data_IF_187997634053
#
_entry.id   IF_187997634053
#
_cell.length_a   1.000
_cell.length_b   1.000
_cell.length_c   1.000
_cell.angle_alpha   90.00
_cell.angle_beta   90.00
_cell.angle_gamma   90.00
#
_symmetry.space_group_name_H-M   'P 1'
#
loop_
_entity.id
_entity.type
_entity.pdbx_description
1 polymer ?
#
# COMPACT_ATOMS: atom_id res chain seq x y z
N UNK A 1 -36.83 -11.70 37.10
CA UNK A 1 -35.79 -10.28 36.85
C UNK A 1 -34.49 -10.63 36.29
N UNK A 2 -34.53 -12.29 36.48
CA UNK A 2 -33.01 -12.94 35.99
C UNK A 2 -33.52 -13.57 34.70
N UNK A 3 -34.42 -13.69 34.30
CA UNK A 3 -34.51 -14.15 32.52
C UNK A 3 -34.69 -13.38 31.96
N UNK A 4 -34.56 -11.67 31.65
CA UNK A 4 -34.48 -10.66 31.15
C UNK A 4 -32.95 -10.56 31.03
N UNK A 5 -32.35 -10.51 32.35
CA UNK A 5 -30.31 -10.38 32.05
C UNK A 5 -29.84 -11.60 31.41
N UNK A 6 -30.39 -13.21 31.53
CA UNK A 6 -29.99 -13.80 30.24
C UNK A 6 -29.87 -13.38 28.66
N UNK A 7 -31.31 -12.98 28.48
CA UNK A 7 -31.83 -12.88 26.76
C UNK A 7 -31.14 -11.68 26.39
N UNK A 8 -30.64 -11.04 27.38
CA UNK A 8 -29.85 -9.14 26.49
C UNK A 8 -28.22 -9.94 26.68
N UNK A 9 -27.71 -11.14 27.27
CA UNK A 9 -26.37 -11.37 27.50
C UNK A 9 -26.48 -11.91 25.76
N UNK A 10 -27.31 -13.07 25.15
CA UNK A 10 -26.96 -13.70 24.28
C UNK A 10 -27.67 -13.01 22.69
N UNK A 11 -28.06 -11.80 23.22
CA UNK A 11 -28.34 -10.87 21.77
C UNK A 11 -27.00 -10.27 22.13
N UNK A 12 -26.57 -9.80 22.90
CA UNK A 12 -25.11 -9.13 22.50
C UNK A 12 -24.01 -9.70 22.61
N UNK A 13 -23.79 -11.10 22.84
CA UNK A 13 -23.14 -12.13 22.03
C UNK A 13 -22.84 -12.35 20.49
N UNK A 14 -24.30 -12.88 20.36
CA UNK A 14 -24.85 -12.83 18.82
C UNK A 14 -24.12 -11.05 18.28
N UNK A 15 -24.31 -9.97 18.52
CA UNK A 15 -24.07 -8.93 17.71
C UNK A 15 -22.91 -8.56 17.97
N UNK A 16 -21.79 -9.10 18.57
CA UNK A 16 -20.58 -9.11 18.66
C UNK A 16 -20.06 -10.29 17.92
N UNK A 17 -20.52 -11.06 17.54
CA UNK A 17 -19.91 -12.28 17.01
C UNK A 17 -20.56 -11.99 15.22
N UNK A 18 -21.88 -11.05 15.18
CA UNK A 18 -21.65 -10.88 13.48
C UNK A 18 -20.88 -9.73 13.24
N UNK A 19 -20.50 -8.84 14.17
CA UNK A 19 -19.90 -7.94 14.11
C UNK A 19 -18.22 -8.27 13.44
N UNK A 20 -18.12 -9.23 14.18
CA UNK A 20 -16.21 -9.92 14.22
C UNK A 20 -16.39 -9.95 12.74
N UNK A 21 -17.14 -11.23 12.63
CA UNK A 21 -17.49 -11.67 10.65
C UNK A 21 -17.60 -10.71 10.06
N UNK A 22 -18.59 -9.85 10.54
CA UNK A 22 -18.44 -8.39 9.26
C UNK A 22 -17.13 -7.81 9.21
N UNK A 23 -16.90 -7.18 10.02
CA UNK A 23 -15.62 -6.78 10.41
C UNK A 23 -14.18 -7.90 9.44
N UNK A 24 -13.80 -8.88 10.05
CA UNK A 24 -13.31 -9.64 9.27
C UNK A 24 -13.13 -9.95 7.76
N UNK A 25 -14.74 -10.03 7.20
CA UNK A 25 -14.49 -10.29 5.84
C UNK A 25 -14.73 -9.16 5.43
N UNK A 26 -14.84 -8.12 5.70
CA UNK A 26 -14.43 -6.55 5.17
C UNK A 26 -13.19 -6.03 4.77
N UNK A 27 -12.47 -6.49 6.19
CA UNK A 27 -10.66 -6.51 6.18
C UNK A 27 -10.02 -7.01 4.94
N UNK A 28 -10.62 -8.37 4.25
CA UNK A 28 -9.94 -9.33 2.95
C UNK A 28 -10.35 -8.65 2.00
N UNK A 29 -11.37 -7.65 1.76
CA UNK A 29 -11.42 -6.81 0.54
C UNK A 29 -10.55 -5.91 0.38
N UNK A 30 -11.08 -4.90 1.27
CA UNK A 30 -10.55 -3.36 1.58
C UNK A 30 -9.21 -3.27 1.54
N UNK A 31 -8.44 -3.85 2.64
CA UNK A 31 -6.83 -3.76 2.56
C UNK A 31 -6.07 -3.48 1.40
N UNK A 32 -6.12 -4.62 0.54
CA UNK A 32 -5.10 -4.07 -0.52
C UNK A 32 -5.15 -2.80 -1.25
N UNK A 33 -6.24 -2.39 -1.40
CA UNK A 33 -6.38 -0.98 -2.45
C UNK A 33 -6.01 -0.16 -1.43
N UNK A 34 -5.47 0.06 0.10
CA UNK A 34 -5.15 0.89 1.24
C UNK A 34 -4.30 1.00 1.24
N UNK A 35 -3.27 0.28 0.55
CA UNK A 35 -1.83 0.32 1.23
C UNK A 35 -0.63 0.54 0.26
N UNK A 36 -1.25 0.70 -1.03
CA UNK A 36 -0.32 1.03 -2.22
C UNK A 36 -1.21 1.97 -3.26
N UNK A 37 -0.80 3.00 -3.56
CA UNK A 37 -1.49 4.02 -4.24
C UNK A 37 -0.23 3.73 -6.16
N UNK A 38 -1.59 3.18 -6.60
CA UNK A 38 -1.14 3.16 -8.19
C UNK A 38 -2.04 3.59 -9.11
N UNK A 39 -0.98 4.08 -9.84
CA UNK A 39 -1.83 5.10 -11.01
C UNK A 39 -0.45 4.87 -12.68
N UNK A 40 -1.32 4.85 -14.03
CA UNK A 40 -0.87 4.13 -14.61
C UNK A 40 -0.13 5.70 -15.37
N UNK A 41 1.01 5.63 -15.40
CA UNK A 41 1.91 6.88 -16.39
C UNK A 41 1.21 6.82 -17.80
N UNK A 42 1.32 8.14 -18.22
CA UNK A 42 1.05 8.26 -19.73
C UNK A 42 2.41 8.16 -20.49
N UNK A 43 3.20 8.11 -19.79
CA UNK A 43 4.56 8.10 -20.32
C UNK A 43 5.40 6.70 -20.35
N UNK A 44 6.68 6.53 -21.08
CA UNK A 44 7.41 5.25 -20.55
C UNK A 44 8.38 6.00 -19.31
N UNK A 45 8.50 4.32 -18.95
CA UNK A 45 9.50 4.29 -17.76
C UNK A 45 10.51 5.35 -17.52
N UNK A 46 11.43 5.42 -18.31
CA UNK A 46 12.59 6.54 -18.50
C UNK A 46 12.15 7.58 -17.99
N UNK A 47 10.98 8.11 -18.79
CA UNK A 47 10.47 9.88 -18.72
C UNK A 47 9.07 9.77 -17.67
N UNK A 48 9.01 8.76 -17.27
CA UNK A 48 8.21 8.52 -15.59
C UNK A 48 8.86 9.29 -14.26
N UNK A 49 9.95 8.08 -14.61
CA UNK A 49 11.07 8.69 -13.49
C UNK A 49 11.75 9.91 -13.83
N UNK A 50 11.85 10.38 -14.50
CA UNK A 50 12.25 11.76 -14.94
C UNK A 50 11.56 12.86 -13.97
N UNK A 51 9.98 12.86 -14.63
CA UNK A 51 9.16 13.66 -14.96
C UNK A 51 8.68 13.64 -12.97
N UNK A 52 8.25 12.45 -12.53
CA UNK A 52 8.48 11.77 -10.36
C UNK A 52 9.76 12.69 -10.09
N UNK A 53 10.73 12.71 -10.72
CA UNK A 53 11.70 13.13 -9.85
C UNK A 53 11.51 14.36 -9.53
N UNK A 54 11.73 15.43 -10.86
CA UNK A 54 11.74 16.55 -11.30
C UNK A 54 10.84 17.32 -10.40
N UNK A 55 9.36 16.88 -10.19
CA UNK A 55 8.09 17.20 -9.20
C UNK A 55 8.62 17.20 -8.44
N UNK A 56 9.34 15.87 -7.15
CA UNK A 56 9.33 15.49 -6.30
C UNK A 56 11.02 16.81 -5.57
N UNK A 57 11.52 16.87 -6.78
CA UNK A 57 12.84 18.23 -6.35
C UNK A 57 12.20 19.70 -5.98
N UNK A 58 11.27 20.00 -7.17
CA UNK A 58 10.90 21.05 -6.78
C UNK A 58 9.81 21.49 -5.62
N UNK A 59 9.31 20.00 -5.17
CA UNK A 59 8.52 20.03 -3.75
C UNK A 59 9.58 20.36 -2.74
N UNK A 60 10.69 20.21 -2.70
CA UNK A 60 11.63 19.78 -1.68
C UNK A 60 12.41 18.62 -1.07
N UNK A 61 12.01 17.80 -2.13
CA UNK A 61 12.22 15.86 -1.53
C UNK A 61 13.93 16.19 -2.39
N UNK A 62 14.53 15.60 -1.81
CA UNK A 62 15.70 14.32 -2.35
C UNK A 62 15.31 13.38 -3.05
N UNK A 63 16.49 13.28 -4.15
CA UNK A 63 16.63 11.94 -5.02
C UNK A 63 17.69 10.84 -4.69
N UNK A 64 18.17 10.37 -3.47
CA UNK A 64 19.27 10.51 -3.45
C UNK A 64 19.69 8.74 -4.51
N UNK A 65 18.68 7.81 -5.07
CA UNK A 65 19.25 6.86 -5.83
C UNK A 65 17.81 6.25 -6.57
N UNK A 66 18.31 5.65 -7.56
CA UNK A 66 16.92 5.59 -8.40
C UNK A 66 18.24 3.91 -8.85
N UNK A 67 17.18 2.74 -7.95
CA UNK A 67 17.70 1.79 -8.52
C UNK A 67 17.01 0.48 -9.58
N UNK A 68 17.49 -0.11 -10.70
CA UNK A 68 17.13 -0.66 -11.51
C UNK A 68 17.46 -1.95 -11.13
N UNK A 69 16.30 -2.69 -10.73
CA UNK A 69 15.91 -4.24 -10.30
C UNK A 69 16.15 -5.02 -11.43
N UNK A 70 15.52 -4.60 -12.70
CA UNK A 70 14.98 -5.62 -13.60
C UNK A 70 16.22 -6.75 -13.57
N UNK A 71 17.40 -6.17 -13.82
CA UNK A 71 18.87 -6.87 -14.37
C UNK A 71 19.09 -8.33 -12.92
N UNK A 72 18.21 -7.77 -11.36
CA UNK A 72 19.02 -8.30 -10.54
C UNK A 72 18.07 -9.64 -10.55
N UNK A 73 16.89 -9.23 -10.78
CA UNK A 73 15.53 -9.99 -10.64
C UNK A 73 16.00 -11.06 -12.00
N UNK A 74 16.33 -10.63 -13.04
CA UNK A 74 15.80 -11.30 -14.27
C UNK A 74 17.76 -12.82 -13.91
N UNK A 75 18.60 -11.56 -13.23
CA UNK A 75 19.39 -12.66 -12.93
C UNK A 75 19.43 -13.75 -11.96
N UNK A 76 18.96 -13.50 -10.69
CA UNK A 76 18.52 -14.10 -9.34
C UNK A 76 17.47 -14.83 -9.28
N UNK A 77 16.69 -14.74 -10.42
CA UNK A 77 15.00 -15.27 -10.22
C UNK A 77 14.65 -15.62 -11.67
N UNK A 78 15.19 -15.60 -12.59
CA UNK A 78 15.33 -15.85 -13.77
C UNK A 78 13.85 -15.14 -14.71
N UNK A 79 13.35 -14.27 -13.95
CA UNK A 79 11.82 -13.88 -14.56
C UNK A 79 12.26 -12.95 -15.26
N UNK A 80 11.53 -12.58 -16.12
CA UNK A 80 11.44 -10.84 -16.52
C UNK A 80 10.32 -9.97 -16.70
N UNK A 81 10.20 -9.43 -15.57
CA UNK A 81 9.18 -8.41 -14.87
C UNK A 81 9.06 -7.33 -16.18
N UNK A 82 9.66 -7.17 -17.25
CA UNK A 82 9.62 -6.36 -17.88
C UNK A 82 10.47 -4.66 -17.51
N UNK A 83 10.54 -3.47 -18.51
CA UNK A 83 11.18 -1.92 -17.56
C UNK A 83 10.53 -2.11 -16.42
N UNK A 84 11.25 -1.55 -15.79
CA UNK A 84 11.19 -0.92 -13.69
C UNK A 84 11.95 -0.34 -13.38
N UNK A 85 11.90 0.17 -12.78
CA UNK A 85 12.75 1.31 -12.01
C UNK A 85 12.27 1.74 -10.30
N UNK A 86 13.02 1.64 -9.63
CA UNK A 86 12.48 1.75 -7.98
C UNK A 86 13.29 3.15 -7.61
N UNK A 87 12.29 4.26 -7.21
CA UNK A 87 13.18 5.90 -6.86
C UNK A 87 13.14 6.16 -5.23
N UNK A 88 14.07 6.16 -4.85
CA UNK A 88 14.11 6.41 -3.65
C UNK A 88 13.79 8.38 -3.78
N UNK A 89 12.93 8.42 -2.53
CA UNK A 89 12.47 9.45 -2.16
C UNK A 89 12.82 9.90 -0.28
N UNK A 90 13.68 11.08 -0.45
CA UNK A 90 13.49 11.52 1.07
C UNK A 90 13.47 13.14 1.50
N UNK A 91 12.15 13.24 2.14
CA UNK A 91 12.08 14.40 2.47
C UNK A 91 12.56 15.16 4.14
N UNK A 92 13.82 16.01 3.64
CA UNK A 92 14.59 16.11 5.02
C UNK A 92 13.96 17.11 6.06
N UNK A 93 12.82 17.24 6.45
CA UNK A 93 12.02 17.98 7.53
C UNK A 93 11.30 16.70 7.83
N UNK A 94 10.82 16.15 7.48
CA UNK A 94 10.05 14.71 7.63
C UNK A 94 10.65 13.80 8.25
N UNK A 95 12.05 13.30 7.40
CA UNK A 95 13.01 12.28 7.52
C UNK A 95 13.67 12.30 8.97
N UNK A 96 13.54 14.00 9.73
CA UNK A 96 14.91 14.18 10.51
C UNK A 96 13.96 13.64 11.91
#
# INVERSE_FOLDING_TARGET
MTSLRKQKGEALAGALLLGAVLTMGGMKVGAPHMMMHESESPYDVNKTVEVISDNAKQQGWKVPKVYDFQETIRKEAGADVGPMKVVELCHPKLAA
#
